data_IF_557706328556
#
_entry.id   IF_557706328556
#
_cell.length_a   1.000
_cell.length_b   1.000
_cell.length_c   1.000
_cell.angle_alpha   90.00
_cell.angle_beta   90.00
_cell.angle_gamma   90.00
#
_symmetry.space_group_name_H-M   'P 1'
#
loop_
_entity.id
_entity.type
_entity.pdbx_description
1 polymer ?
#
# COMPACT_ATOMS: atom_id res chain seq x y z
N UNK A 1 -41.31 10.88 16.81
CA UNK A 1 -40.93 9.29 16.86
C UNK A 1 -40.68 9.12 15.19
N UNK A 2 -39.59 9.61 14.94
CA UNK A 2 -39.15 9.24 13.25
C UNK A 2 -38.18 7.97 13.17
N UNK A 3 -38.63 6.91 12.36
CA UNK A 3 -38.06 5.47 12.39
C UNK A 3 -36.84 6.00 11.49
N UNK A 4 -35.58 6.19 11.61
CA UNK A 4 -34.13 6.09 10.51
C UNK A 4 -34.14 4.78 10.64
N UNK A 5 -34.94 4.50 9.39
CA UNK A 5 -34.62 3.27 8.75
C UNK A 5 -33.32 3.31 8.03
N UNK A 6 -32.51 2.34 8.84
CA UNK A 6 -31.06 2.27 8.09
C UNK A 6 -30.95 1.39 7.39
N UNK A 7 -30.97 2.01 5.97
CA UNK A 7 -30.90 1.19 4.79
C UNK A 7 -29.79 0.51 4.15
N UNK A 8 -29.71 -0.79 5.10
CA UNK A 8 -28.35 -1.71 4.82
C UNK A 8 -28.40 -1.66 3.30
N UNK A 9 -27.78 -0.57 2.65
CA UNK A 9 -27.71 -1.25 1.12
C UNK A 9 -26.23 -1.78 1.02
N UNK A 10 -26.99 -3.06 0.68
CA UNK A 10 -25.44 -3.81 -0.21
C UNK A 10 -25.38 -3.09 -1.31
N UNK A 11 -24.27 -2.19 -1.02
CA UNK A 11 -23.44 -1.74 -2.57
C UNK A 11 -21.92 -2.26 -3.15
N UNK A 12 -22.92 -2.72 -4.44
CA UNK A 12 -21.67 -2.99 -5.89
C UNK A 12 -20.79 -1.82 -6.06
N UNK A 13 -19.46 -1.73 -5.52
CA UNK A 13 -18.61 -1.08 -5.38
C UNK A 13 -17.82 -1.58 -6.71
N UNK A 14 -17.52 -0.36 -7.77
CA UNK A 14 -16.49 -0.55 -8.53
C UNK A 14 -15.34 0.59 -8.41
N UNK A 15 -13.83 -0.26 -7.95
CA UNK A 15 -12.78 0.77 -7.89
C UNK A 15 -11.34 -0.07 -8.45
N UNK A 16 -10.72 1.06 -8.75
CA UNK A 16 -8.99 0.37 -8.94
C UNK A 16 -9.25 -0.14 -7.04
N UNK A 17 -8.27 -1.12 -7.70
CA UNK A 17 -7.24 -1.83 -6.29
C UNK A 17 -5.90 -2.21 -6.34
N UNK A 18 -5.27 -2.31 -5.58
CA UNK A 18 -3.55 -2.81 -5.67
C UNK A 18 -3.76 -4.12 -4.53
N UNK A 19 -3.70 -5.07 -4.94
CA UNK A 19 -3.10 -6.46 -4.33
C UNK A 19 -2.14 -6.18 -3.46
N UNK A 20 -2.50 -6.37 -1.77
CA UNK A 20 -1.67 -6.35 -0.91
C UNK A 20 -0.86 -7.67 -0.80
N UNK A 21 -1.88 -8.43 -0.58
CA UNK A 21 -1.46 -10.01 0.17
C UNK A 21 -2.68 -10.66 -0.30
N UNK A 22 -2.23 -12.14 -0.62
CA UNK A 22 -3.34 -13.44 -0.80
C UNK A 22 -2.96 -14.68 0.19
N UNK A 23 -4.02 -14.81 0.97
CA UNK A 23 -3.77 -15.97 2.20
C UNK A 23 -4.54 -16.70 1.67
N UNK A 24 -4.31 -18.49 1.87
CA UNK A 24 -5.24 -19.49 1.42
C UNK A 24 -5.99 -19.81 3.06
N UNK A 25 -7.34 -19.57 2.77
CA UNK A 25 -8.39 -19.65 3.61
C UNK A 25 -9.48 -21.07 3.61
N UNK A 26 -8.86 -22.24 2.61
CA UNK A 26 -9.79 -22.90 2.65
C UNK A 26 -8.99 -23.61 1.27
N UNK A 27 -10.14 -24.79 0.83
CA UNK A 27 -9.85 -25.47 -0.19
C UNK A 27 -9.42 -24.66 -1.86
N UNK A 28 -10.34 -23.80 -2.11
CA UNK A 28 -10.38 -23.22 -3.21
C UNK A 28 -10.42 -21.67 -2.96
N UNK A 29 -10.51 -21.24 -1.91
CA UNK A 29 -10.45 -19.98 -1.34
C UNK A 29 -9.76 -19.76 -0.44
N UNK A 30 -9.43 -18.25 -1.14
CA UNK A 30 -8.56 -17.13 -0.45
C UNK A 30 -8.99 -16.03 0.01
N UNK A 31 -8.16 -15.35 1.12
CA UNK A 31 -8.25 -13.77 1.85
C UNK A 31 -7.42 -13.25 0.79
N UNK A 32 -7.80 -12.19 0.33
CA UNK A 32 -7.35 -10.72 -0.42
C UNK A 32 -7.10 -10.02 0.25
N UNK A 33 -6.04 -9.25 0.68
CA UNK A 33 -6.15 -7.75 1.02
C UNK A 33 -5.80 -6.93 0.19
N UNK A 34 -6.60 -5.89 0.25
CA UNK A 34 -6.47 -4.99 -1.11
C UNK A 34 -6.39 -3.18 -0.72
N UNK A 35 -5.68 -2.80 -1.13
CA UNK A 35 -5.52 -0.93 -0.77
C UNK A 35 -6.38 -0.60 -2.14
N UNK A 36 -7.84 0.24 -1.88
CA UNK A 36 -8.65 0.50 -3.27
C UNK A 36 -8.68 1.89 -2.86
N UNK A 37 -9.26 2.06 -4.22
CA UNK A 37 -8.71 4.11 -4.27
C UNK A 37 -10.47 4.41 -3.66
N UNK A 38 -11.47 4.01 -3.69
CA UNK A 38 -12.86 4.14 -3.05
C UNK A 38 -12.88 4.43 -1.78
N UNK A 39 -12.50 3.06 -1.14
CA UNK A 39 -12.70 2.36 0.27
C UNK A 39 -11.19 2.64 1.51
N UNK A 40 -10.24 2.39 0.41
CA UNK A 40 -8.83 2.03 1.35
C UNK A 40 -8.65 0.78 1.20
N UNK A 41 -8.57 0.72 2.40
CA UNK A 41 -8.15 -0.89 2.90
C UNK A 41 -9.18 -1.78 2.97
N UNK A 42 -9.51 -3.04 2.33
CA UNK A 42 -10.28 -3.80 2.35
C UNK A 42 -9.89 -5.43 2.50
N UNK A 43 -10.49 -6.03 2.44
CA UNK A 43 -10.42 -7.61 2.77
C UNK A 43 -11.52 -8.24 2.16
N UNK A 44 -11.05 -8.95 0.82
CA UNK A 44 -12.09 -9.52 0.08
C UNK A 44 -11.82 -10.90 0.62
N UNK A 45 -13.05 -12.33 -0.40
CA UNK A 45 -12.64 -13.50 -0.36
C UNK A 45 -12.97 -13.63 -1.88
N UNK A 46 -12.77 -14.90 -2.33
CA UNK A 46 -12.79 -15.29 -3.81
C UNK A 46 -11.94 -16.27 -3.68
N UNK A 47 -12.66 -17.40 -4.50
CA UNK A 47 -12.63 -18.92 -5.19
C UNK A 47 -11.84 -18.44 -6.09
N UNK A 48 -10.36 -19.00 -5.61
CA UNK A 48 -9.44 -18.79 -7.34
C UNK A 48 -8.95 -20.12 -7.69
N UNK A 49 -9.16 -20.34 -8.63
CA UNK A 49 -8.59 -21.85 -9.72
C UNK A 49 -7.37 -21.16 -10.75
N UNK A 50 -6.91 -22.64 -10.56
CA UNK A 50 -5.60 -22.44 -12.03
C UNK A 50 -6.69 -23.18 -13.45
N UNK A 51 -7.63 -23.18 -13.17
CA UNK A 51 -8.30 -23.44 -14.60
C UNK A 51 -8.66 -22.11 -15.71
N UNK A 52 -8.30 -22.84 -16.74
CA UNK A 52 -8.17 -21.41 -18.32
C UNK A 52 -10.15 -20.94 -18.16
N UNK A 53 -10.68 -21.65 -17.27
CA UNK A 53 -12.45 -21.49 -17.32
C UNK A 53 -12.21 -20.48 -15.89
N UNK A 54 -11.22 -20.41 -15.24
CA UNK A 54 -12.04 -20.03 -14.12
C UNK A 54 -12.07 -18.27 -13.89
N UNK A 55 -13.14 -17.86 -13.28
CA UNK A 55 -13.34 -16.68 -13.04
C UNK A 55 -12.67 -15.50 -12.20
N UNK A 56 -11.47 -15.93 -11.50
CA UNK A 56 -10.30 -15.56 -10.91
C UNK A 56 -9.31 -16.30 -11.12
N UNK A 57 -8.61 -15.61 -11.75
CA UNK A 57 -6.43 -16.23 -11.86
C UNK A 57 -5.84 -16.49 -10.91
N UNK A 58 -5.07 -17.14 -10.54
CA UNK A 58 -3.93 -16.94 -9.26
C UNK A 58 -2.94 -15.38 -9.49
N UNK A 59 -2.79 -15.53 -11.30
CA UNK A 59 -1.87 -14.57 -11.52
C UNK A 59 -1.96 -12.77 -11.58
N UNK A 60 -3.50 -12.93 -11.12
CA UNK A 60 -4.37 -11.17 -10.55
C UNK A 60 -4.16 -10.77 -9.49
N UNK A 61 -3.75 -11.64 -8.64
CA UNK A 61 -3.48 -11.32 -7.15
C UNK A 61 -1.93 -11.74 -6.74
N UNK A 62 -1.10 -11.50 -7.44
CA UNK A 62 0.70 -11.53 -7.24
C UNK A 62 0.60 -9.48 -6.35
N UNK A 63 1.52 -9.91 -5.56
CA UNK A 63 1.98 -8.62 -4.79
C UNK A 63 1.85 -7.25 -5.92
N UNK A 64 1.35 -6.29 -5.50
CA UNK A 64 1.54 -4.90 -5.99
C UNK A 64 0.49 -4.93 -7.66
N UNK A 65 -0.69 -6.41 -7.70
CA UNK A 65 -0.67 -6.00 -9.03
C UNK A 65 -1.93 -5.06 -8.71
N UNK A 66 -2.42 -4.24 -9.79
CA UNK A 66 -2.98 -3.26 -10.03
C UNK A 66 -4.38 -4.30 -10.80
N UNK A 67 -5.83 -4.10 -9.98
CA UNK A 67 -6.78 -4.69 -10.96
C UNK A 67 -8.29 -3.26 -11.09
N UNK A 68 -8.48 -3.74 -11.88
CA UNK A 68 -10.21 -2.78 -11.76
C UNK A 68 -10.91 -4.30 -10.97
N UNK A 69 -12.04 -4.14 -10.07
CA UNK A 69 -12.51 -4.75 -8.80
C UNK A 69 -14.15 -4.28 -9.06
N UNK A 70 -15.03 -4.78 -9.02
CA UNK A 70 -15.77 -4.98 -8.27
C UNK A 70 -16.21 -6.00 -7.48
N UNK A 71 -16.73 -5.29 -5.88
CA UNK A 71 -17.09 -5.90 -4.77
C UNK A 71 -18.04 -5.18 -3.68
N UNK A 72 -18.96 -6.88 -3.42
CA UNK A 72 -20.25 -6.82 -2.76
C UNK A 72 -19.96 -6.10 -1.37
N UNK A 73 -20.10 -4.85 -1.18
CA UNK A 73 -19.69 -3.84 0.02
C UNK A 73 -21.02 -4.14 1.47
N UNK A 74 -20.64 -4.45 2.23
CA UNK A 74 -21.65 -4.99 3.70
C UNK A 74 -20.74 -4.73 4.65
N UNK A 75 -21.95 -3.26 4.84
CA UNK A 75 -21.34 -2.75 6.50
C UNK A 75 -21.12 -3.48 8.27
N UNK A 76 -21.77 -4.72 8.04
CA UNK A 76 -21.75 -5.93 9.11
C UNK A 76 -20.98 -6.96 8.49
N UNK A 77 -19.78 -7.12 7.52
CA UNK A 77 -18.97 -7.77 7.57
C UNK A 77 -17.41 -7.27 7.05
N UNK A 78 -16.31 -7.96 8.09
CA UNK A 78 -15.11 -7.88 7.68
C UNK A 78 -14.79 -8.02 6.39
N UNK A 79 -15.19 -9.41 5.84
CA UNK A 79 -14.80 -10.30 4.58
C UNK A 79 -15.49 -9.68 3.39
N UNK A 80 -15.06 -8.47 2.64
CA UNK A 80 -16.43 -8.86 1.25
C UNK A 80 -16.52 -9.66 0.59
N UNK A 81 -16.85 -9.33 -0.41
CA UNK A 81 -16.95 -10.63 -1.06
C UNK A 81 -16.86 -9.97 -2.68
N UNK A 82 -15.74 -10.54 -3.35
CA UNK A 82 -15.38 -10.02 -5.29
C UNK A 82 -16.58 -10.40 -6.08
N UNK A 83 -16.34 -9.95 -6.82
CA UNK A 83 -17.40 -10.05 -7.64
C UNK A 83 -16.97 -10.19 -9.34
N UNK A 84 -16.10 -8.88 -9.36
CA UNK A 84 -15.24 -9.48 -10.67
C UNK A 84 -13.45 -8.79 -10.45
N UNK A 85 -12.66 -8.78 -10.93
CA UNK A 85 -11.66 -8.58 -11.37
C UNK A 85 -10.57 -9.06 -12.86
N UNK A 86 -10.22 -7.39 -13.37
CA UNK A 86 -9.03 -7.59 -13.99
C UNK A 86 -7.85 -6.85 -14.43
N UNK A 87 -7.08 -6.89 -14.72
CA UNK A 87 -5.83 -6.30 -15.10
C UNK A 87 -6.23 -5.08 -15.24
N UNK A 88 -6.13 -3.59 -14.46
CA UNK A 88 -6.15 -2.48 -14.49
C UNK A 88 -4.97 -1.96 -15.37
N UNK A 89 -3.48 -2.31 -15.17
CA UNK A 89 -2.35 -2.01 -15.78
C UNK A 89 -1.78 -3.52 -15.61
N UNK A 90 -1.42 -3.64 -17.19
CA UNK A 90 -0.38 -4.76 -17.11
C UNK A 90 0.86 -4.13 -16.87
N UNK A 91 1.95 -5.07 -15.97
CA UNK A 91 3.18 -4.52 -15.75
C UNK A 91 3.97 -5.32 -17.19
N UNK A 92 5.11 -4.68 -17.42
CA UNK A 92 5.75 -5.53 -18.45
C UNK A 92 7.47 -5.70 -17.99
N UNK A 93 7.53 -5.70 -16.89
CA UNK A 93 9.24 -5.79 -16.16
C UNK A 93 8.85 -6.12 -14.70
N UNK A 94 8.03 -5.57 -14.04
CA UNK A 94 7.99 -4.92 -12.74
C UNK A 94 7.98 -7.25 -12.21
N UNK A 95 7.25 -7.95 -12.55
CA UNK A 95 7.08 -8.88 -12.71
C UNK A 95 8.09 -10.08 -12.68
N UNK A 96 8.63 -9.67 -13.98
CA UNK A 96 10.11 -10.54 -15.00
C UNK A 96 11.36 -9.79 -14.69
N UNK A 97 11.79 -8.81 -14.14
CA UNK A 97 13.18 -8.54 -13.72
C UNK A 97 13.08 -8.83 -12.29
N UNK A 98 14.22 -9.35 -11.39
CA UNK A 98 14.51 -10.37 -10.39
C UNK A 98 14.77 -9.20 -9.27
N UNK A 99 15.37 -8.21 -9.70
CA UNK A 99 15.91 -6.64 -8.57
C UNK A 99 14.22 -6.06 -8.60
N UNK A 100 13.21 -5.57 -9.31
CA UNK A 100 12.13 -5.32 -9.50
C UNK A 100 11.32 -6.01 -8.41
N UNK A 101 11.43 -7.35 -8.43
CA UNK A 101 10.32 -8.36 -7.65
C UNK A 101 10.92 -7.98 -6.55
N UNK A 102 12.17 -7.88 -5.89
CA UNK A 102 12.32 -7.96 -4.51
C UNK A 102 12.29 -6.76 -4.11
N UNK A 103 12.49 -5.70 -4.79
CA UNK A 103 11.58 -4.62 -4.34
C UNK A 103 9.76 -4.62 -4.19
N UNK A 104 9.60 -5.27 -4.93
CA UNK A 104 7.67 -5.35 -5.10
C UNK A 104 7.30 -6.07 -3.69
N UNK A 105 8.04 -7.22 -3.46
CA UNK A 105 8.14 -8.28 -1.93
C UNK A 105 7.84 -7.46 -1.10
N UNK A 106 9.17 -6.65 -0.73
CA UNK A 106 9.42 -5.80 -0.09
C UNK A 106 8.58 -4.75 0.46
N UNK A 107 7.79 -3.94 -0.88
CA UNK A 107 7.00 -3.02 -0.88
C UNK A 107 5.71 -3.47 -0.29
N UNK A 108 5.23 -4.29 -0.64
CA UNK A 108 3.56 -4.87 -0.39
C UNK A 108 3.46 -5.57 1.19
N UNK A 109 4.87 -5.80 1.62
CA UNK A 109 4.80 -6.02 3.79
C UNK A 109 4.91 -4.87 3.61
N UNK A 110 5.51 -3.51 3.38
CA UNK A 110 5.68 -2.40 4.32
C UNK A 110 4.22 -1.92 4.09
N UNK A 111 3.63 -2.13 2.91
CA UNK A 111 2.14 -1.52 2.59
C UNK A 111 1.44 -2.10 3.22
N UNK A 112 1.26 -3.59 3.84
CA UNK A 112 0.58 -4.25 4.48
C UNK A 112 0.35 -3.59 5.84
N UNK A 113 1.57 -3.30 6.19
CA UNK A 113 1.45 -2.51 7.96
C UNK A 113 1.24 -1.02 7.45
N UNK A 114 1.38 -0.37 6.86
CA UNK A 114 1.15 0.98 6.81
C UNK A 114 0.13 1.42 6.69
N UNK A 115 -1.03 0.49 5.59
CA UNK A 115 -2.02 0.81 5.21
C UNK A 115 -3.58 0.21 6.13
N UNK A 116 -3.13 -0.42 7.11
CA UNK A 116 -3.26 -1.59 8.25
C UNK A 116 -5.14 -0.48 8.19
N UNK A 117 -4.82 0.75 9.06
CA UNK A 117 -6.21 0.81 8.99
C UNK A 117 -6.59 2.21 8.49
N UNK A 118 -6.09 2.13 6.96
CA UNK A 118 -6.32 3.51 6.14
C UNK A 118 -7.03 3.21 5.71
N UNK A 119 -8.14 4.30 5.80
CA UNK A 119 -9.92 4.88 4.90
C UNK A 119 -9.35 5.18 3.58
N UNK A 120 -10.32 5.50 3.50
CA UNK A 120 -10.45 6.45 1.90
C UNK A 120 -9.30 7.30 1.42
N UNK A 121 -8.30 7.12 1.29
CA UNK A 121 -7.09 8.18 0.65
C UNK A 121 -6.26 7.86 -0.31
N UNK A 122 -7.25 8.98 -1.13
CA UNK A 122 -7.31 8.76 -2.66
C UNK A 122 -5.71 9.45 -3.14
N UNK A 123 -5.02 10.31 -2.43
CA UNK A 123 -3.84 10.96 -2.74
C UNK A 123 -2.60 9.91 -2.57
N UNK A 124 -2.95 8.95 -1.07
CA UNK A 124 -2.07 8.31 -1.09
C UNK A 124 -2.01 6.91 -2.39
N UNK A 125 -3.04 6.28 -2.65
CA UNK A 125 -3.53 5.74 -3.75
C UNK A 125 -2.87 5.96 -4.75
N UNK A 126 -3.00 7.16 -5.52
CA UNK A 126 -2.56 7.81 -6.93
C UNK A 126 -1.01 8.11 -5.94
N UNK A 127 -0.52 7.94 -5.63
CA UNK A 127 1.34 8.31 -5.39
C UNK A 127 1.62 6.99 -5.35
N UNK A 128 0.76 5.66 -4.66
CA UNK A 128 1.41 4.09 -4.27
C UNK A 128 1.52 3.84 -6.22
N UNK A 129 0.10 4.12 -6.95
CA UNK A 129 -0.27 3.79 -8.27
C UNK A 129 1.23 4.38 -9.43
N UNK A 130 1.33 5.06 -8.96
CA UNK A 130 2.18 5.92 -10.39
C UNK A 130 3.71 5.73 -9.51
N UNK A 131 3.79 6.00 -8.50
CA UNK A 131 5.07 4.83 -8.23
C UNK A 131 5.17 3.59 -8.97
N UNK A 132 4.77 3.21 -8.43
CA UNK A 132 4.62 1.60 -9.19
C UNK A 132 4.69 1.53 -10.93
N UNK A 133 4.05 2.57 -11.20
CA UNK A 133 3.81 2.67 -12.83
C UNK A 133 5.51 3.13 -13.56
N UNK A 134 5.77 3.65 -12.80
CA UNK A 134 7.39 4.75 -12.78
C UNK A 134 8.01 3.23 -13.00
N UNK A 135 8.12 2.47 -11.46
CA UNK A 135 9.43 1.40 -11.50
C UNK A 135 9.12 0.50 -12.61
N UNK A 136 8.11 0.47 -13.22
CA UNK A 136 7.75 -1.17 -14.47
C UNK A 136 8.76 -0.45 -15.75
N UNK A 137 8.30 1.09 -15.84
CA UNK A 137 9.09 1.95 -17.04
C UNK A 137 10.47 1.83 -17.00
N UNK A 138 11.56 1.74 -15.42
CA UNK A 138 12.27 2.38 -15.56
C UNK A 138 13.29 0.88 -15.98
N UNK A 139 14.40 1.24 -16.48
CA UNK A 139 15.36 -0.23 -16.67
C UNK A 139 16.76 -0.09 -15.82
N UNK A 140 16.98 1.26 -15.31
CA UNK A 140 17.95 1.15 -14.70
C UNK A 140 18.05 2.19 -13.05
N UNK A 141 19.31 2.47 -12.53
CA UNK A 141 18.63 3.30 -11.26
C UNK A 141 17.14 2.87 -10.24
N UNK A 142 17.31 2.09 -9.97
CA UNK A 142 16.12 1.46 -9.21
C UNK A 142 16.48 1.12 -7.96
N UNK A 143 17.68 1.35 -7.71
CA UNK A 143 18.48 0.28 -6.13
C UNK A 143 17.85 0.58 -5.01
N UNK A 144 17.66 2.59 -4.87
CA UNK A 144 16.87 3.28 -3.65
C UNK A 144 15.97 3.64 -3.92
N UNK A 145 14.89 3.45 -5.29
CA UNK A 145 13.37 3.34 -5.13
C UNK A 145 12.60 3.08 -3.66
N UNK A 146 12.95 1.92 -3.36
CA UNK A 146 12.62 1.49 -2.13
C UNK A 146 12.50 2.76 -1.13
N UNK A 147 13.85 3.08 -1.01
CA UNK A 147 14.14 4.14 0.25
C UNK A 147 13.32 5.56 -0.20
N UNK A 148 13.36 5.71 -1.25
CA UNK A 148 12.59 6.91 -1.70
C UNK A 148 11.01 7.28 -1.65
N UNK A 149 10.41 6.00 -2.12
CA UNK A 149 9.06 5.85 -1.75
C UNK A 149 8.58 5.52 -0.13
N UNK A 150 9.38 5.15 0.33
CA UNK A 150 9.15 5.21 1.99
C UNK A 150 9.02 6.53 2.46
N UNK A 151 9.98 7.53 2.45
CA UNK A 151 10.19 8.58 3.01
C UNK A 151 9.13 9.64 1.95
N UNK A 152 8.70 9.30 1.34
CA UNK A 152 7.78 10.16 0.44
C UNK A 152 6.30 9.91 0.77
N UNK A 153 6.00 8.48 1.11
CA UNK A 153 4.87 7.64 1.39
C UNK A 153 4.69 8.20 3.12
N UNK A 154 5.57 8.46 3.98
CA UNK A 154 5.87 9.16 5.47
C UNK A 154 5.06 10.10 5.64
N UNK A 155 5.06 11.16 4.14
CA UNK A 155 4.36 12.44 4.44
C UNK A 155 3.09 12.22 4.11
N UNK A 156 2.17 11.13 3.82
CA UNK A 156 0.99 10.88 3.38
C UNK A 156 0.72 10.36 4.93
N UNK A 157 1.30 9.61 5.48
CA UNK A 157 0.59 9.26 6.31
C UNK A 157 0.85 9.84 8.13
N UNK A 158 1.74 11.19 7.66
CA UNK A 158 1.92 12.00 9.28
C UNK A 158 2.98 11.60 9.60
N UNK A 159 3.86 10.65 9.05
CA UNK A 159 5.61 10.31 10.19
C UNK A 159 6.31 10.75 9.15
N UNK A 160 5.90 12.31 8.63
CA UNK A 160 7.53 13.13 7.62
C UNK A 160 8.03 13.82 8.72
N UNK A 161 9.52 13.44 8.86
CA UNK A 161 10.45 14.25 9.84
C UNK A 161 10.73 15.67 9.36
N UNK A 162 10.43 16.78 10.39
CA UNK A 162 10.67 18.22 10.32
C UNK A 162 11.91 17.93 10.60
N UNK A 163 11.90 18.77 9.09
CA UNK A 163 13.53 19.28 8.45
C UNK A 163 13.97 20.63 8.10
N UNK A 164 12.70 21.76 8.74
CA UNK A 164 12.77 22.58 8.38
C UNK A 164 13.29 23.58 9.55
N UNK A 165 13.47 23.00 10.94
CA UNK A 165 14.09 23.70 11.65
C UNK A 165 15.75 23.42 11.90
N UNK A 166 16.34 23.11 10.73
CA UNK A 166 17.72 23.03 10.72
C UNK A 166 18.52 24.21 11.17
N UNK A 167 19.57 23.90 12.04
CA UNK A 167 20.95 25.11 12.52
C UNK A 167 22.09 24.26 12.30
N UNK A 168 22.89 24.73 12.27
CA UNK A 168 24.16 24.15 12.14
C UNK A 168 24.63 23.96 13.42
N UNK A 169 25.36 22.82 13.39
CA UNK A 169 25.39 21.99 14.51
C UNK A 169 24.88 21.14 16.01
N UNK A 170 23.14 21.05 15.15
CA UNK A 170 22.45 20.52 15.53
C UNK A 170 22.04 19.19 15.46
N UNK A 171 21.59 18.57 16.65
CA UNK A 171 21.55 16.70 16.39
C UNK A 171 20.29 16.91 15.58
N UNK A 172 20.04 15.44 15.05
CA UNK A 172 18.67 15.16 14.60
C UNK A 172 18.17 13.96 15.60
N UNK A 173 17.03 14.07 16.27
CA UNK A 173 16.30 12.91 17.12
C UNK A 173 15.34 11.93 16.19
N UNK A 174 15.89 10.73 16.27
CA UNK A 174 15.00 10.09 15.24
C UNK A 174 13.36 9.00 15.86
N UNK A 175 13.61 9.71 17.24
CA UNK A 175 12.17 9.51 17.84
C UNK A 175 11.34 10.55 17.84
N UNK A 176 11.45 11.52 17.61
CA UNK A 176 10.76 12.91 17.91
C UNK A 176 10.71 12.96 16.40
N UNK A 177 11.30 12.64 15.27
CA UNK A 177 11.72 13.15 14.02
C UNK A 177 12.04 15.18 13.81
N UNK A 178 12.46 15.50 14.85
CA UNK A 178 13.45 16.69 14.64
C UNK A 178 14.28 17.22 14.94
N UNK A 179 15.10 18.32 14.65
CA UNK A 179 16.24 18.63 15.11
C UNK A 179 16.21 19.38 16.75
N UNK A 180 17.40 18.83 17.26
CA UNK A 180 17.24 19.64 18.46
C UNK A 180 19.44 20.02 18.84
N UNK A 181 19.41 21.28 19.14
CA UNK A 181 20.63 21.62 20.20
C UNK A 181 21.34 20.60 21.07
N UNK A 182 20.38 19.95 22.08
CA UNK A 182 20.98 18.91 23.39
C UNK A 182 21.19 17.32 22.22
N UNK A 183 22.08 16.66 22.66
CA UNK A 183 21.69 15.46 22.83
C UNK A 183 21.03 14.55 23.35
N UNK A 184 20.38 14.30 23.15
CA UNK A 184 19.03 13.64 23.61
C UNK A 184 19.40 12.49 24.72
N UNK A 185 19.18 11.77 25.54
CA UNK A 185 19.38 11.03 26.30
C UNK A 185 19.35 9.57 26.11
N UNK A 186 19.42 9.31 24.49
CA UNK A 186 18.66 7.76 23.67
C UNK A 186 20.03 7.95 22.71
N UNK A 187 20.32 6.61 22.07
CA UNK A 187 20.87 6.16 21.57
C UNK A 187 20.17 6.45 20.25
N UNK A 188 19.16 6.48 19.27
CA UNK A 188 18.60 7.00 18.40
C UNK A 188 18.36 8.72 18.11
N UNK A 189 19.81 8.77 17.20
CA UNK A 189 20.23 10.03 17.10
C UNK A 189 20.93 10.12 15.87
N UNK A 190 20.93 11.29 14.95
CA UNK A 190 22.20 11.54 14.19
C UNK A 190 22.54 12.45 14.96
N UNK A 191 23.92 12.55 14.53
CA UNK A 191 24.56 13.08 15.09
C UNK A 191 25.00 14.67 13.90
N UNK A 192 25.65 15.78 14.44
CA UNK A 192 25.62 17.09 13.77
C UNK A 192 26.46 16.38 12.05
N UNK A 193 27.23 15.89 12.32
CA UNK A 193 27.63 14.83 10.43
C UNK A 193 26.60 14.72 9.88
N UNK A 194 25.79 13.81 10.51
CA UNK A 194 24.99 13.14 9.38
C UNK A 194 23.90 13.92 9.83
N UNK A 195 23.36 14.22 10.36
CA UNK A 195 22.04 15.32 10.68
C UNK A 195 22.15 16.61 9.52
N UNK A 196 23.24 17.26 9.34
CA UNK A 196 23.68 18.03 7.90
C UNK A 196 23.32 17.35 6.94
N UNK A 197 23.42 16.15 6.52
CA UNK A 197 23.11 15.42 5.05
C UNK A 197 21.29 15.05 5.15
N UNK A 198 20.44 15.37 5.77
CA UNK A 198 19.12 15.44 5.76
C UNK A 198 18.70 16.15 4.89
#
# INVERSE_FOLDING_TARGET
MLDFLYFCTDMLTKTQALVLKMVKYGDNKYIIDLFTEELGRVSVVASISNSPKARFRRSFFQPLTLLDIEIDVRQTRSLQSLKSASLAFPYSSMMTDPSKMCIVMFLSEFLCAVTRDEQRNTLLYNYIRSSLEWLDGKEEHISNFHLVFMMRLAKFVGFSPNVEDYTEGCCFDLRSGTFCMSNPFHPDVLLPNDASKM
#
